data_IF_955290749905
#
_entry.id   IF_955290749905
#
_cell.length_a   1.000
_cell.length_b   1.000
_cell.length_c   1.000
_cell.angle_alpha   90.00
_cell.angle_beta   90.00
_cell.angle_gamma   90.00
#
_symmetry.space_group_name_H-M   'P 1'
#
loop_
_entity.id
_entity.type
_entity.pdbx_description
1 polymer ?
#
# COMPACT_ATOMS: atom_id res chain seq x y z
N UNK A 1 9.52 -15.06 13.74
CA UNK A 1 8.46 -14.31 13.45
C UNK A 1 8.29 -13.47 12.14
N UNK A 2 9.52 -12.55 11.62
CA UNK A 2 9.24 -11.87 10.76
C UNK A 2 9.43 -12.20 9.10
N UNK A 3 10.63 -13.39 9.71
CA UNK A 3 11.01 -14.47 8.49
C UNK A 3 9.53 -15.31 8.24
N UNK A 4 8.83 -15.97 8.99
CA UNK A 4 7.50 -16.66 8.94
C UNK A 4 6.62 -15.62 8.40
N UNK A 5 6.16 -14.41 8.85
CA UNK A 5 5.32 -13.61 8.05
C UNK A 5 5.69 -13.27 6.49
N UNK A 6 6.73 -12.89 6.60
CA UNK A 6 7.53 -12.75 4.83
C UNK A 6 7.09 -13.59 4.01
N UNK A 7 7.25 -15.37 4.63
CA UNK A 7 7.38 -16.06 3.67
C UNK A 7 5.54 -16.72 3.02
N UNK A 8 5.00 -16.69 4.44
CA UNK A 8 3.38 -16.42 4.13
C UNK A 8 2.96 -15.22 3.24
N UNK A 9 3.61 -14.08 3.28
CA UNK A 9 3.13 -13.13 2.47
C UNK A 9 3.98 -13.39 1.36
N UNK A 10 5.23 -13.60 1.17
CA UNK A 10 5.35 -13.85 -0.34
C UNK A 10 4.74 -14.76 -1.29
N UNK A 11 4.08 -15.65 -0.13
CA UNK A 11 3.63 -17.10 -0.69
C UNK A 11 1.67 -16.36 -1.48
N UNK A 12 1.12 -15.98 -0.54
CA UNK A 12 -0.05 -15.20 -0.94
C UNK A 12 -0.15 -14.04 -1.65
N UNK A 13 1.09 -13.39 -2.36
CA UNK A 13 0.95 -12.35 -2.82
C UNK A 13 -0.05 -12.02 -4.23
N UNK A 14 -0.04 -12.87 -5.15
CA UNK A 14 -0.92 -13.40 -5.96
C UNK A 14 -2.80 -12.73 -5.44
N UNK A 15 -2.92 -13.97 -4.42
CA UNK A 15 -4.21 -14.30 -4.10
C UNK A 15 -4.94 -13.00 -3.29
N UNK A 16 -3.64 -11.91 -2.37
CA UNK A 16 -3.77 -10.67 -1.53
C UNK A 16 -4.17 -9.58 -2.83
N UNK A 17 -3.28 -9.50 -4.25
CA UNK A 17 -2.85 -8.61 -5.08
C UNK A 17 -4.38 -8.53 -5.77
N UNK A 18 -4.82 -9.71 -6.00
CA UNK A 18 -5.87 -10.01 -6.49
C UNK A 18 -7.14 -9.99 -5.80
N UNK A 19 -7.59 -9.87 -4.78
CA UNK A 19 -8.52 -9.53 -3.83
C UNK A 19 -8.56 -7.99 -3.30
N UNK A 20 -7.36 -7.30 -3.61
CA UNK A 20 -7.38 -5.90 -3.46
C UNK A 20 -7.87 -4.91 -4.83
N UNK A 21 -7.38 -6.06 -6.06
CA UNK A 21 -7.77 -5.40 -7.11
C UNK A 21 -9.50 -5.17 -7.85
N UNK A 22 -9.95 -6.66 -6.96
CA UNK A 22 -11.43 -7.29 -7.18
C UNK A 22 -12.15 -6.02 -6.49
N UNK A 23 -11.37 -5.50 -5.06
CA UNK A 23 -12.31 -5.08 -3.88
C UNK A 23 -12.17 -3.48 -4.25
N UNK A 24 -11.08 -3.22 -5.10
CA UNK A 24 -11.07 -1.17 -5.85
C UNK A 24 -12.01 -1.11 -7.15
N UNK A 25 -12.05 -2.08 -7.93
CA UNK A 25 -12.86 -2.40 -8.54
C UNK A 25 -14.50 -2.32 -8.39
N UNK A 26 -14.89 -3.10 -8.04
CA UNK A 26 -16.31 -3.43 -6.81
C UNK A 26 -16.58 -1.97 -6.21
N UNK A 27 -16.01 -1.06 -6.43
CA UNK A 27 -16.46 0.10 -5.59
C UNK A 27 -15.76 1.49 -6.36
N UNK A 28 -16.46 1.37 -7.23
CA UNK A 28 -16.13 2.45 -8.29
C UNK A 28 -16.18 4.09 -7.88
N UNK A 29 -17.44 4.22 -7.04
CA UNK A 29 -17.93 5.52 -6.39
C UNK A 29 -16.33 5.80 -5.46
N UNK A 30 -15.72 5.38 -4.45
CA UNK A 30 -15.14 5.16 -3.97
C UNK A 30 -13.72 5.86 -4.69
N UNK A 31 -13.33 4.68 -5.57
CA UNK A 31 -12.06 4.46 -6.22
C UNK A 31 -12.22 4.53 -7.84
N UNK A 32 -12.78 6.29 -7.76
CA UNK A 32 -13.21 6.48 -9.63
C UNK A 32 -11.91 6.40 -10.29
N UNK A 33 -10.85 6.71 -10.04
CA UNK A 33 -9.90 6.95 -10.84
C UNK A 33 -9.23 5.75 -11.42
N UNK A 34 -9.43 4.54 -10.43
CA UNK A 34 -9.36 3.34 -10.63
C UNK A 34 -10.46 2.70 -11.94
N UNK A 35 -11.45 3.21 -12.35
CA UNK A 35 -12.44 2.65 -12.82
C UNK A 35 -12.63 1.48 -14.00
N UNK A 36 -11.97 2.15 -14.53
CA UNK A 36 -11.26 2.15 -16.34
C UNK A 36 -10.22 1.30 -16.31
N UNK A 37 -9.50 0.81 -15.40
CA UNK A 37 -8.13 0.01 -15.35
C UNK A 37 -8.52 -1.55 -15.28
N UNK A 38 -7.85 -2.53 -16.34
CA UNK A 38 -8.00 -3.61 -16.18
C UNK A 38 -7.66 -4.77 -15.11
N UNK A 39 -8.60 -5.48 -14.98
CA UNK A 39 -8.20 -6.74 -13.18
C UNK A 39 -6.92 -6.86 -13.48
N UNK A 40 -6.13 -7.37 -14.59
CA UNK A 40 -5.05 -7.86 -14.47
C UNK A 40 -4.18 -6.98 -14.57
N UNK A 41 -4.08 -5.67 -15.04
CA UNK A 41 -3.48 -4.03 -15.01
C UNK A 41 -3.40 -3.74 -13.43
N UNK A 42 -4.33 -3.81 -12.81
CA UNK A 42 -4.59 -3.31 -11.44
C UNK A 42 -3.61 -4.06 -10.46
N UNK A 43 -4.28 -5.78 -10.72
CA UNK A 43 -3.62 -6.48 -10.12
C UNK A 43 -1.86 -6.36 -10.32
N UNK A 44 -1.27 -6.55 -11.24
CA UNK A 44 0.06 -6.36 -11.54
C UNK A 44 0.66 -5.08 -10.88
N UNK A 45 0.00 -3.93 -11.43
CA UNK A 45 0.19 -2.92 -10.33
C UNK A 45 0.61 -2.99 -8.89
N UNK A 46 -0.35 -3.68 -8.05
CA UNK A 46 -0.42 -3.80 -6.48
C UNK A 46 0.67 -5.11 -6.50
N UNK A 47 0.86 -6.03 -7.30
CA UNK A 47 1.82 -7.48 -7.38
C UNK A 47 3.17 -6.25 -7.13
N UNK A 48 3.33 -5.49 -7.91
CA UNK A 48 4.71 -5.01 -8.19
C UNK A 48 5.32 -3.83 -7.23
N UNK A 49 4.34 -3.54 -6.12
CA UNK A 49 4.09 -2.63 -5.14
C UNK A 49 4.62 -3.36 -4.06
N UNK A 50 3.76 -4.97 -3.77
CA UNK A 50 3.31 -5.34 -2.60
C UNK A 50 4.63 -5.87 -2.47
N UNK A 51 5.75 -6.44 -3.14
CA UNK A 51 6.98 -7.35 -3.26
C UNK A 51 7.95 -6.35 -1.91
N UNK A 52 8.07 -4.90 -2.01
CA UNK A 52 8.91 -4.40 -1.47
C UNK A 52 8.03 -4.03 -0.14
N UNK A 53 6.97 -4.04 -0.02
CA UNK A 53 5.92 -4.72 1.44
C UNK A 53 6.60 -5.72 2.25
N UNK A 54 6.54 -6.50 1.39
CA UNK A 54 6.89 -8.37 1.76
C UNK A 54 8.71 -7.85 2.33
N UNK A 55 9.44 -7.63 1.48
CA UNK A 55 11.07 -7.09 1.70
C UNK A 55 11.09 -6.40 3.21
N UNK A 56 10.44 -6.13 3.26
CA UNK A 56 10.35 -4.49 4.51
C UNK A 56 9.99 -5.54 6.15
N UNK A 57 9.48 -6.40 5.68
CA UNK A 57 9.22 -7.52 6.73
C UNK A 57 10.37 -8.32 7.13
N UNK A 58 10.31 -9.12 5.99
CA UNK A 58 11.81 -9.86 6.13
C UNK A 58 13.29 -9.37 6.59
N UNK A 59 13.94 -8.28 6.39
CA UNK A 59 14.73 -7.40 6.70
C UNK A 59 14.66 -6.41 7.98
N UNK A 60 13.43 -6.41 8.66
CA UNK A 60 12.85 -5.97 9.44
C UNK A 60 12.68 -4.39 9.54
N UNK A 61 13.13 -3.88 7.87
CA UNK A 61 13.61 -1.86 7.71
C UNK A 61 12.51 -1.40 6.91
N UNK A 62 12.02 -0.70 7.43
CA UNK A 62 11.04 0.25 6.46
C UNK A 62 11.36 0.66 5.11
N UNK A 63 12.84 0.63 4.76
CA UNK A 63 13.58 1.45 3.83
C UNK A 63 13.22 0.68 2.57
N UNK A 64 13.31 -0.81 2.07
CA UNK A 64 12.49 -1.20 0.84
C UNK A 64 11.40 -0.66 0.32
N UNK A 65 10.50 -0.31 1.27
CA UNK A 65 8.91 -0.10 0.66
C UNK A 65 9.08 1.55 0.71
N UNK A 66 9.93 2.27 1.47
CA UNK A 66 10.50 3.98 1.20
C UNK A 66 11.10 3.96 0.06
N UNK A 67 11.95 3.14 -0.25
CA UNK A 67 12.76 3.71 -1.40
C UNK A 67 11.42 3.77 -2.56
N UNK A 68 10.65 2.79 -2.84
CA UNK A 68 9.91 2.64 -4.07
C UNK A 68 8.29 3.90 -3.73
N UNK A 69 8.20 3.85 -2.55
CA UNK A 69 6.75 4.66 -2.18
C UNK A 69 7.00 6.38 -2.40
N UNK A 70 7.96 6.55 -2.79
CA UNK A 70 8.16 7.74 -2.95
C UNK A 70 7.90 8.37 -4.16
N UNK A 71 8.39 7.24 -5.30
CA UNK A 71 8.32 7.81 -6.32
C UNK A 71 7.04 7.31 -6.64
N UNK A 72 6.00 6.27 -6.33
CA UNK A 72 5.11 6.00 -7.03
C UNK A 72 3.98 6.92 -6.35
N UNK A 73 4.01 7.65 -4.71
CA UNK A 73 3.13 8.69 -4.66
C UNK A 73 3.20 9.63 -5.57
N UNK A 74 4.22 10.62 -5.61
CA UNK A 74 4.58 11.22 -6.90
C UNK A 74 3.95 11.01 -8.05
N UNK A 75 4.11 9.85 -8.30
CA UNK A 75 3.50 9.75 -9.94
C UNK A 75 2.15 9.35 -9.97
N UNK A 76 1.16 9.02 -8.91
CA UNK A 76 0.22 8.87 -8.49
C UNK A 76 -0.65 10.52 -8.53
N UNK A 77 0.39 11.45 -7.52
CA UNK A 77 -0.24 12.98 -7.90
C UNK A 77 -0.39 13.28 -8.61
N UNK A 78 0.37 12.83 -9.39
CA UNK A 78 0.85 13.67 -11.29
C UNK A 78 -0.16 13.41 -12.01
N UNK A 79 -0.66 11.99 -11.41
CA UNK A 79 -1.28 11.47 -12.40
C UNK A 79 -2.97 11.98 -11.76
N UNK A 80 -3.36 12.71 -11.01
CA UNK A 80 -4.29 13.62 -10.42
C UNK A 80 -4.98 12.76 -9.45
N UNK A 81 -4.57 11.78 -8.89
CA UNK A 81 -5.13 11.42 -7.33
C UNK A 81 -5.03 11.84 -6.15
N UNK A 82 -6.14 12.14 -5.23
CA UNK A 82 -5.57 13.13 -4.14
C UNK A 82 -4.86 12.14 -3.29
N UNK A 83 -4.90 12.45 -1.71
CA UNK A 83 -4.02 11.98 -1.26
C UNK A 83 -4.97 10.92 -0.49
N UNK A 84 -6.08 11.53 -0.48
CA UNK A 84 -7.36 10.87 0.25
C UNK A 84 -7.39 9.21 -0.98
N UNK A 85 -7.66 9.22 -2.18
CA UNK A 85 -7.47 8.45 -2.98
C UNK A 85 -6.38 7.17 -2.53
N UNK A 86 -4.80 7.67 -2.45
CA UNK A 86 -4.12 7.09 -2.09
C UNK A 86 -4.32 6.31 -0.91
N UNK A 87 -4.72 6.69 0.57
CA UNK A 87 -5.12 6.45 1.48
C UNK A 87 -5.99 5.63 1.34
N UNK A 88 -6.99 5.85 0.88
CA UNK A 88 -8.57 4.69 0.63
C UNK A 88 -7.81 3.51 -0.03
N UNK A 89 -6.48 3.61 -0.75
CA UNK A 89 -5.82 2.57 -1.73
C UNK A 89 -4.99 1.51 -0.35
N UNK A 90 -4.18 2.09 0.41
CA UNK A 90 -3.72 1.74 1.76
C UNK A 90 -3.82 1.11 2.17
N UNK A 91 -5.74 2.05 2.92
CA UNK A 91 -6.51 1.14 3.78
C UNK A 91 -6.97 -0.77 3.12
N UNK A 92 -7.56 -0.61 1.98
CA UNK A 92 -7.88 -1.57 1.52
C UNK A 92 -6.63 -2.49 1.34
N UNK A 93 -5.45 -2.27 0.87
CA UNK A 93 -4.72 -3.15 1.01
C UNK A 93 -3.59 -3.46 2.41
N UNK A 94 -3.66 -2.98 3.35
CA UNK A 94 -3.74 -3.59 4.59
C UNK A 94 -5.10 -4.44 5.16
N UNK A 95 -5.94 -4.00 5.02
CA UNK A 95 -7.13 -4.69 5.54
C UNK A 95 -6.61 -6.17 4.73
N UNK A 96 -6.90 -6.15 3.39
CA UNK A 96 -6.40 -7.58 2.88
C UNK A 96 -5.16 -8.28 3.06
N UNK A 97 -4.01 -7.99 3.45
CA UNK A 97 -3.34 -8.43 3.79
C UNK A 97 -3.17 -8.91 5.17
N UNK A 98 -3.46 -8.12 6.28
CA UNK A 98 -3.73 -8.53 7.31
C UNK A 98 -5.06 -9.95 7.83
N UNK A 99 -6.26 -9.84 6.73
CA UNK A 99 -6.64 -10.86 6.34
C UNK A 99 -6.22 -11.83 6.39
N UNK A 100 -5.70 -12.25 5.15
CA UNK A 100 -5.14 -12.81 4.46
C UNK A 100 -4.17 -14.12 5.32
N UNK A 101 -3.31 -13.01 5.71
CA UNK A 101 -1.73 -13.52 6.37
C UNK A 101 -2.68 -13.93 7.96
N UNK A 102 -3.81 -13.77 8.57
CA UNK A 102 -3.97 -14.02 9.59
C UNK A 102 -5.25 -15.31 9.17
N UNK A 103 -5.89 -15.90 8.01
CA UNK A 103 -5.92 -17.00 7.57
C UNK A 103 -5.73 -18.12 7.45
N UNK A 104 -4.18 -17.94 7.05
CA UNK A 104 -3.33 -18.93 6.70
C UNK A 104 -2.56 -19.71 7.85
N UNK A 105 -3.10 -19.00 8.95
CA UNK A 105 -2.73 -19.55 10.46
C UNK A 105 -3.97 -19.63 11.18
N UNK A 106 -5.23 -20.58 11.10
CA UNK A 106 -6.22 -20.56 11.87
C UNK A 106 -5.93 -21.08 13.28
N UNK A 107 -6.41 -20.15 14.21
CA UNK A 107 -6.16 -20.71 15.55
C UNK A 107 -4.92 -20.33 16.34
N UNK A 108 -3.67 -19.20 15.86
CA UNK A 108 -2.71 -18.73 15.99
C UNK A 108 -2.89 -17.13 16.44
N UNK A 109 -2.96 -17.04 18.01
CA UNK A 109 -3.34 -15.87 18.36
C UNK A 109 -2.20 -14.94 18.71
N UNK A 110 -1.12 -15.30 18.90
CA UNK A 110 0.15 -14.90 18.45
C UNK A 110 0.63 -14.38 17.49
N UNK A 111 0.63 -15.40 16.62
CA UNK A 111 0.46 -14.57 15.13
C UNK A 111 -0.19 -13.88 14.66
N UNK A 112 -1.92 -13.80 14.84
CA UNK A 112 -3.03 -12.62 14.11
C UNK A 112 -2.51 -11.29 15.14
N UNK A 113 -2.12 -11.55 16.30
CA UNK A 113 -1.71 -9.98 17.20
C UNK A 113 -0.27 -9.42 16.39
N UNK A 114 0.85 -10.36 16.16
CA UNK A 114 1.61 -10.06 15.34
C UNK A 114 1.69 -9.29 13.95
N UNK A 115 0.98 -10.21 13.39
CA UNK A 115 0.88 -9.52 11.87
C UNK A 115 -0.12 -8.17 12.34
N UNK A 116 -1.42 -8.06 12.88
CA UNK A 116 -1.73 -6.62 12.65
C UNK A 116 -0.89 -5.94 12.99
N UNK A 117 -0.07 -6.10 14.63
CA UNK A 117 1.06 -4.77 14.99
C UNK A 117 2.29 -4.48 13.81
N UNK A 118 2.67 -5.67 13.07
CA UNK A 118 3.89 -5.12 11.97
C UNK A 118 3.25 -4.46 10.74
N UNK A 119 2.23 -4.95 10.39
CA UNK A 119 1.67 -4.52 9.17
C UNK A 119 0.77 -2.85 9.40
N UNK A 120 0.56 -2.99 10.45
CA UNK A 120 -0.02 -1.68 10.69
C UNK A 120 1.42 -0.61 11.19
N UNK A 121 2.27 -1.17 11.53
CA UNK A 121 3.45 -0.14 11.94
C UNK A 121 4.07 0.42 10.41
N UNK A 122 4.07 -0.32 9.29
CA UNK A 122 4.82 -0.28 8.27
C UNK A 122 3.63 0.52 7.31
N UNK A 123 2.75 0.76 7.44
CA UNK A 123 1.16 1.27 6.86
C UNK A 123 1.26 2.53 7.41
N UNK A 124 1.46 2.79 8.48
CA UNK A 124 1.77 4.17 9.46
C UNK A 124 2.97 4.64 8.84
N UNK A 125 3.76 3.91 8.87
CA UNK A 125 5.10 4.81 7.81
C UNK A 125 5.04 5.61 6.58
N UNK A 126 4.06 4.38 5.46
CA UNK A 126 3.69 5.10 4.24
C UNK A 126 2.81 6.40 4.27
N UNK A 127 1.68 6.13 5.64
CA UNK A 127 0.32 7.28 5.87
C UNK A 127 1.25 8.42 6.12
N UNK A 128 2.63 8.38 7.09
CA UNK A 128 3.47 10.15 7.34
C UNK A 128 3.88 9.88 6.11
N UNK A 129 4.81 9.04 5.53
CA UNK A 129 5.54 9.66 3.94
C UNK A 129 4.70 10.03 2.86
N UNK A 130 3.38 9.69 2.76
CA UNK A 130 2.28 10.59 1.61
C UNK A 130 1.98 11.85 2.61
N UNK A 131 1.34 12.20 3.52
CA UNK A 131 1.29 13.31 4.07
C UNK A 131 2.50 14.70 4.19
N UNK A 132 3.91 13.67 4.31
CA UNK A 132 4.65 14.69 4.15
C UNK A 132 5.63 14.95 2.28
N UNK A 133 4.97 14.25 1.27
CA UNK A 133 5.05 14.46 0.04
C UNK A 133 3.99 15.33 -0.05
N UNK A 134 2.43 14.97 0.44
CA UNK A 134 1.75 16.04 -0.36
C UNK A 134 1.73 17.59 0.35
N UNK A 135 2.61 17.63 1.49
CA UNK A 135 3.38 18.79 1.91
C UNK A 135 4.00 19.50 1.34
N UNK A 136 5.47 18.98 1.09
CA UNK A 136 6.53 19.24 0.04
C UNK A 136 6.00 20.35 -1.48
N UNK A 137 4.78 19.01 -2.15
CA UNK A 137 4.54 19.69 -3.39
C UNK A 137 3.39 20.60 -3.49
N UNK A 138 2.74 20.65 -2.48
CA UNK A 138 1.76 22.29 -1.96
C UNK A 138 2.51 22.89 -1.89
N UNK A 139 3.39 22.85 -0.89
CA UNK A 139 4.54 24.32 -0.28
C UNK A 139 5.32 24.39 -1.72
N UNK A 140 5.85 23.78 -2.77
CA UNK A 140 6.68 24.06 -3.91
C UNK A 140 5.51 24.43 -5.15
N UNK A 141 4.36 24.59 -5.03
CA UNK A 141 3.14 25.30 -6.35
C UNK A 141 2.97 26.78 -5.89
N UNK A 142 3.20 26.73 -4.36
CA UNK A 142 3.25 28.30 -4.07
C UNK A 142 4.47 29.59 -4.37
N UNK A 143 5.72 28.74 -4.27
CA UNK A 143 6.48 29.16 -4.73
C UNK A 143 6.45 29.64 -6.34
N UNK A 144 6.22 28.68 -6.99
CA UNK A 144 6.66 29.00 -8.00
C UNK A 144 5.07 29.68 -9.03
N UNK A 145 3.95 30.20 -7.86
CA UNK A 145 2.87 31.08 -8.72
C UNK A 145 2.90 32.25 -7.89
N UNK A 146 4.72 33.14 -7.26
CA UNK A 146 4.56 34.30 -7.05
C UNK A 146 4.69 34.99 -8.00
N UNK A 147 4.11 36.31 -8.42
CA UNK A 147 4.50 36.75 -9.83
C UNK A 147 6.01 37.63 -9.48
N UNK A 148 6.95 37.81 -10.03
CA UNK A 148 8.57 38.31 -10.36
C UNK A 148 7.78 40.18 -10.19
#
# INVERSE_FOLDING_TARGET
>A
MNEDLSDVLAFLTDEICSKIALRVLANPAKYTIYKNIPLEELHNRFKATFVYFVDSIRINSAKPVLDIIDIRIRELLKKGFSCNDILNILAVTMEETVHCAIRSKPGDPAFANFVRLRINYLTSIVRTRLIAISIEENSASKLTSLPN
#
